data_IF_499494811835
#
_entry.id   IF_499494811835
#
_cell.length_a   1.000
_cell.length_b   1.000
_cell.length_c   1.000
_cell.angle_alpha   90.00
_cell.angle_beta   90.00
_cell.angle_gamma   90.00
#
_symmetry.space_group_name_H-M   'P 1'
#
loop_
_entity.id
_entity.type
_entity.pdbx_description
1 polymer ?
#
# COMPACT_ATOMS: atom_id res chain seq x y z
N UNK A 1 -6.32 -11.48 -3.84
CA UNK A 1 -5.18 -11.40 -2.65
C UNK A 1 -5.52 -11.35 -1.10
N UNK A 2 -6.45 -10.70 -0.66
CA UNK A 2 -6.45 -11.45 0.67
C UNK A 2 -7.69 -11.78 1.24
N UNK A 3 -8.90 -11.92 -0.17
CA UNK A 3 -9.92 -12.86 -0.47
C UNK A 3 -9.16 -14.27 -0.73
N UNK A 4 -8.07 -14.09 -0.87
CA UNK A 4 -7.10 -16.09 -1.37
C UNK A 4 -7.07 -16.71 0.05
N UNK A 5 -7.76 -18.04 0.59
CA UNK A 5 -7.60 -18.78 1.50
C UNK A 5 -6.66 -19.14 1.70
N UNK A 6 -5.44 -19.33 0.89
CA UNK A 6 -3.95 -19.82 1.15
C UNK A 6 -3.37 -18.84 2.02
N UNK A 7 -3.37 -17.72 1.25
CA UNK A 7 -3.07 -16.47 1.40
C UNK A 7 -3.76 -16.20 3.01
N UNK A 8 -4.77 -16.07 3.54
CA UNK A 8 -5.37 -16.04 5.06
C UNK A 8 -4.36 -16.67 5.46
N UNK A 9 -4.44 -17.98 5.43
CA UNK A 9 -3.92 -19.24 6.59
C UNK A 9 -2.28 -18.50 7.14
N UNK A 10 -1.65 -17.55 6.19
CA UNK A 10 -0.42 -17.17 6.68
C UNK A 10 -0.85 -15.78 7.19
N UNK A 11 -1.76 -14.87 7.61
CA UNK A 11 -2.00 -14.08 7.72
C UNK A 11 -3.88 -14.13 8.50
N UNK A 12 -3.97 -14.46 9.69
CA UNK A 12 -4.97 -14.59 10.19
C UNK A 12 -6.02 -13.69 10.91
N UNK A 13 -5.18 -12.44 10.76
CA UNK A 13 -5.98 -11.15 11.47
C UNK A 13 -7.24 -10.41 10.18
N UNK A 14 -6.93 -11.35 8.89
CA UNK A 14 -7.81 -10.65 7.65
C UNK A 14 -9.16 -11.21 8.22
N UNK A 15 -9.04 -12.41 8.61
CA UNK A 15 -10.72 -12.97 8.88
C UNK A 15 -11.03 -12.30 10.03
N UNK A 16 -10.70 -11.63 11.50
CA UNK A 16 -11.04 -10.81 12.17
C UNK A 16 -11.28 -9.44 11.85
N UNK A 17 -10.38 -8.70 11.01
CA UNK A 17 -10.29 -7.31 10.76
C UNK A 17 -10.77 -7.00 9.66
N UNK A 18 -10.90 -7.50 8.23
CA UNK A 18 -11.06 -7.35 6.83
C UNK A 18 -12.39 -7.96 6.26
N UNK A 19 -12.35 -9.41 6.43
CA UNK A 19 -13.81 -10.15 6.47
C UNK A 19 -14.62 -9.53 6.89
N UNK A 20 -15.08 -9.20 7.87
CA UNK A 20 -16.40 -8.70 8.26
C UNK A 20 -16.59 -7.57 7.98
N UNK A 21 -15.89 -7.04 7.34
CA UNK A 21 -16.51 -5.20 6.98
C UNK A 21 -16.85 -5.67 4.95
N UNK A 22 -15.93 -6.63 4.53
CA UNK A 22 -16.20 -7.06 3.53
C UNK A 22 -17.39 -7.75 3.04
N UNK A 23 -18.26 -8.31 4.50
CA UNK A 23 -19.06 -9.49 4.26
C UNK A 23 -20.43 -8.36 4.82
N UNK A 24 -19.89 -7.35 5.29
CA UNK A 24 -21.22 -5.71 5.41
C UNK A 24 -21.08 -5.18 3.81
N UNK A 25 -20.39 -5.67 3.25
CA UNK A 25 -20.44 -4.91 1.72
C UNK A 25 -19.92 -3.22 2.40
N UNK A 26 -19.46 -2.57 2.90
CA UNK A 26 -19.00 -1.63 3.62
C UNK A 26 -17.19 -1.15 3.14
N UNK A 27 -16.36 -1.82 2.44
CA UNK A 27 -15.32 -1.46 2.11
C UNK A 27 -15.34 -0.88 0.80
N UNK A 28 -15.10 0.59 0.74
CA UNK A 28 -14.98 1.08 -0.74
C UNK A 28 -13.39 0.81 -1.25
N UNK A 29 -13.27 -0.41 -2.31
CA UNK A 29 -11.62 -0.50 -2.82
C UNK A 29 -11.49 0.14 -3.73
N UNK A 30 -10.00 0.44 -3.83
CA UNK A 30 -9.27 1.47 -5.04
C UNK A 30 -7.89 0.93 -5.52
N UNK A 31 -8.04 1.29 -6.42
CA UNK A 31 -7.24 1.01 -7.50
C UNK A 31 -5.98 1.97 -7.71
N UNK A 32 -4.65 1.92 -8.67
CA UNK A 32 -4.41 2.89 -8.44
C UNK A 32 -4.75 3.77 -9.77
N UNK A 33 -4.13 5.24 -9.43
CA UNK A 33 -5.19 6.30 -10.13
C UNK A 33 -6.16 6.52 -9.62
N UNK A 34 -6.99 5.95 -8.59
CA UNK A 34 -8.52 6.02 -8.44
C UNK A 34 -8.34 7.78 -7.72
N UNK A 35 -8.72 8.34 -7.78
CA UNK A 35 -8.98 10.12 -7.44
C UNK A 35 -9.94 9.90 -6.06
N UNK A 36 -9.21 9.87 -4.99
CA UNK A 36 -10.14 10.18 -3.55
C UNK A 36 -10.84 11.44 -3.40
N UNK A 37 -10.51 12.60 -3.62
CA UNK A 37 -10.59 13.98 -3.84
C UNK A 37 -10.05 14.80 -5.07
N UNK A 38 -10.62 16.13 -5.60
CA UNK A 38 -9.63 16.93 -6.38
C UNK A 38 -9.00 16.47 -6.69
N UNK A 39 -7.98 16.35 -5.30
CA UNK A 39 -6.34 16.78 -5.28
C UNK A 39 -5.74 15.53 -4.67
N UNK A 40 -6.17 14.86 -4.10
CA UNK A 40 -5.73 13.33 -3.67
C UNK A 40 -6.07 12.00 -4.79
N UNK A 41 -5.17 11.59 -5.20
CA UNK A 41 -5.43 9.66 -5.57
C UNK A 41 -4.30 9.11 -5.20
N UNK A 42 -4.31 7.99 -5.84
CA UNK A 42 -3.59 6.66 -5.25
C UNK A 42 -2.97 6.76 -5.98
N UNK A 43 -1.72 6.16 -5.96
CA UNK A 43 -0.56 5.62 -6.71
C UNK A 43 0.42 4.09 -6.16
N UNK A 44 -0.21 3.18 -7.02
CA UNK A 44 0.44 1.67 -6.44
C UNK A 44 1.68 1.92 -6.50
N UNK A 45 2.37 1.57 -5.07
CA UNK A 45 3.99 1.13 -4.66
C UNK A 45 3.98 0.13 -4.39
N UNK A 46 3.88 -1.38 -4.86
CA UNK A 46 3.97 -2.68 -4.03
C UNK A 46 5.25 -3.24 -4.06
N UNK A 47 5.44 -4.01 -3.07
CA UNK A 47 6.69 -4.53 -2.34
C UNK A 47 6.46 -4.79 -1.09
N UNK A 48 6.10 -3.64 0.00
CA UNK A 48 6.15 -3.76 1.23
C UNK A 48 5.14 -4.92 1.09
N UNK A 49 4.01 -4.63 1.04
CA UNK A 49 2.88 -5.48 0.56
C UNK A 49 2.24 -5.53 -0.83
N UNK A 50 2.05 -6.83 -1.19
CA UNK A 50 0.98 -6.49 -2.67
C UNK A 50 0.33 -5.43 -2.97
N UNK A 51 -0.46 -4.69 -1.99
CA UNK A 51 -1.68 -4.01 -2.55
C UNK A 51 -0.90 -2.40 -1.72
N UNK A 52 0.62 -2.56 -1.08
CA UNK A 52 0.92 -1.02 -0.99
C UNK A 52 0.68 0.02 -1.68
N UNK A 53 0.26 1.23 -1.48
CA UNK A 53 -0.22 2.00 -2.43
C UNK A 53 -0.31 3.44 -1.60
N UNK A 54 0.65 4.29 -2.27
CA UNK A 54 0.73 5.95 -1.35
C UNK A 54 -0.34 6.64 -2.19
N UNK A 55 -0.30 7.87 -1.58
CA UNK A 55 -1.11 9.50 -1.78
C UNK A 55 -0.17 10.34 -2.74
N UNK A 56 -0.91 10.71 -3.85
CA UNK A 56 -0.60 11.75 -4.51
C UNK A 56 -1.43 12.89 -4.13
N UNK A 57 -1.25 14.14 -3.54
CA UNK A 57 -1.54 15.24 -2.89
C UNK A 57 -1.02 16.20 -4.14
N UNK A 58 -1.90 16.85 -5.35
CA UNK A 58 -1.83 17.66 -6.41
C UNK A 58 -2.15 19.18 -6.01
N UNK A 59 -1.46 20.21 -5.65
CA UNK A 59 -2.38 21.60 -5.32
C UNK A 59 -1.54 22.92 -5.68
N UNK A 60 -2.49 23.60 -6.50
CA UNK A 60 -1.58 24.71 -6.68
C UNK A 60 -0.62 24.70 -7.74
N UNK A 61 -0.40 23.63 -8.46
CA UNK A 61 0.89 23.33 -9.62
C UNK A 61 1.75 22.73 -8.84
N UNK A 62 2.03 22.38 -7.45
CA UNK A 62 2.54 21.58 -6.61
C UNK A 62 2.27 20.09 -6.47
N UNK A 63 3.25 19.38 -6.54
CA UNK A 63 2.99 17.66 -5.72
C UNK A 63 3.43 17.02 -4.89
N UNK A 64 2.53 16.86 -3.56
CA UNK A 64 3.37 16.28 -2.35
C UNK A 64 3.02 14.53 -2.34
N UNK A 65 3.32 13.52 -1.96
CA UNK A 65 3.35 11.95 -1.62
C UNK A 65 3.09 11.65 -0.37
N UNK A 66 2.05 11.22 0.18
CA UNK A 66 2.20 10.10 1.46
C UNK A 66 2.73 8.96 1.26
N UNK A 67 4.09 8.67 1.34
CA UNK A 67 4.47 7.38 0.94
C UNK A 67 3.88 5.92 1.90
N UNK A 68 3.20 6.19 3.10
CA UNK A 68 3.29 5.02 3.56
C UNK A 68 4.56 4.27 3.67
N UNK A 69 4.49 3.11 3.62
CA UNK A 69 5.87 2.14 4.15
C UNK A 69 6.71 2.22 2.69
N UNK A 70 7.35 2.54 1.96
CA UNK A 70 7.93 2.62 0.59
C UNK A 70 9.65 3.08 1.24
N UNK A 71 10.01 3.38 2.80
CA UNK A 71 10.42 3.57 3.46
C UNK A 71 10.30 3.84 5.25
N UNK A 72 11.30 2.83 5.79
CA UNK A 72 10.61 2.89 7.00
C UNK A 72 11.74 3.42 7.86
N UNK A 73 13.07 4.14 7.01
CA UNK A 73 14.31 5.01 8.11
C UNK A 73 14.91 5.80 6.83
N UNK A 74 14.85 7.40 7.17
CA UNK A 74 16.18 7.85 6.54
C UNK A 74 17.39 7.31 5.85
N UNK A 75 17.82 6.62 6.22
CA UNK A 75 19.15 6.03 5.25
C UNK A 75 18.49 5.60 4.11
N UNK A 76 17.24 4.88 4.03
CA UNK A 76 16.56 4.62 2.77
C UNK A 76 16.86 5.77 1.52
N UNK A 77 16.69 6.46 1.92
CA UNK A 77 16.74 7.29 1.03
C UNK A 77 18.15 8.18 0.50
N UNK A 78 19.00 7.59 1.16
CA UNK A 78 20.38 7.48 0.49
C UNK A 78 20.92 6.02 0.36
N UNK A 79 20.17 4.99 0.61
CA UNK A 79 21.05 3.25 -0.03
C UNK A 79 19.72 3.06 -0.29
N UNK A 80 19.30 3.63 -1.35
CA UNK A 80 17.71 2.99 -1.72
C UNK A 80 17.39 1.54 -2.41
N UNK A 81 18.67 0.88 -2.59
CA UNK A 81 18.81 -0.66 -2.84
C UNK A 81 18.74 -1.64 -1.56
N UNK A 82 18.31 -0.72 -0.28
CA UNK A 82 18.57 -1.29 1.10
C UNK A 82 16.68 -1.79 1.09
N UNK A 83 16.73 -3.14 1.74
CA UNK A 83 15.29 -3.05 1.75
C UNK A 83 14.68 -3.70 3.14
N UNK A 84 13.85 -3.15 4.19
CA UNK A 84 13.62 -4.27 5.33
C UNK A 84 12.98 -5.10 5.17
N UNK A 85 13.03 -6.21 6.28
CA UNK A 85 12.71 -7.31 6.20
C UNK A 85 11.64 -8.16 6.30
N UNK A 86 10.78 -6.51 6.83
CA UNK A 86 9.14 -6.63 6.65
C UNK A 86 8.58 -6.64 5.25
N UNK A 87 9.32 -6.62 3.91
CA UNK A 87 8.70 -6.24 2.64
C UNK A 87 8.08 -7.90 1.99
N UNK A 88 7.46 -7.94 1.69
CA UNK A 88 7.01 -9.05 1.32
C UNK A 88 7.54 -9.46 -0.51
N UNK A 89 7.97 -8.54 -0.93
CA UNK A 89 8.55 -8.34 -2.28
C UNK A 89 10.13 -7.69 -2.39
N UNK A 90 10.79 -8.43 -1.64
CA UNK A 90 12.21 -7.40 -1.89
C UNK A 90 12.89 -6.86 -2.88
N UNK A 91 12.21 -7.96 -4.10
CA UNK A 91 12.98 -7.03 -5.43
C UNK A 91 11.92 -6.01 -5.75
N UNK A 92 10.59 -6.38 -5.51
CA UNK A 92 9.73 -5.38 -6.30
C UNK A 92 9.67 -4.08 -5.40
N UNK A 93 9.84 -4.21 -4.13
CA UNK A 93 10.34 -2.54 -3.25
C UNK A 93 11.48 -1.98 -3.66
N UNK A 94 12.31 -2.30 -4.25
CA UNK A 94 14.11 -1.70 -4.33
C UNK A 94 13.34 -0.91 -6.18
N UNK A 95 12.06 -1.33 -6.66
CA UNK A 95 12.14 -0.61 -7.67
C UNK A 95 11.95 0.56 -8.03
#
# INVERSE_FOLDING_TARGET
HWTDEDFKKNWPHIDVQVTPLANLDILDLVDDGYNITDEVSTMETPGHTAGHTSLVISSGGEKGFVLGDVCNNPVQAHFTDWCPVFDMDPAKARQ
#
